data_IF_312916143790
#
_entry.id   IF_312916143790
#
_cell.length_a   1.000
_cell.length_b   1.000
_cell.length_c   1.000
_cell.angle_alpha   90.00
_cell.angle_beta   90.00
_cell.angle_gamma   90.00
#
_symmetry.space_group_name_H-M   'P 1'
#
loop_
_entity.id
_entity.type
_entity.pdbx_description
1 polymer ?
#
# COMPACT_ATOMS: atom_id res chain seq x y z
N UNK A 1 6.26 2.81 33.69
CA UNK A 1 5.19 3.32 32.79
C UNK A 1 5.67 3.53 32.19
N UNK A 2 5.58 2.85 31.09
CA UNK A 2 6.07 3.50 29.54
C UNK A 2 4.75 3.75 28.76
N UNK A 3 5.09 5.55 29.54
CA UNK A 3 4.58 6.32 28.06
C UNK A 3 5.33 6.32 26.76
N UNK A 4 5.19 5.14 25.72
CA UNK A 4 6.28 4.93 24.97
C UNK A 4 5.68 6.04 23.80
N UNK A 5 5.90 6.70 23.16
CA UNK A 5 5.38 7.29 21.46
C UNK A 5 5.66 6.35 21.14
N UNK A 6 4.76 6.03 19.85
CA UNK A 6 4.42 5.13 19.28
C UNK A 6 5.25 5.42 18.21
N UNK A 7 6.20 4.30 17.83
CA UNK A 7 7.50 4.20 17.02
C UNK A 7 7.02 3.94 15.75
N UNK A 8 5.75 3.53 15.20
CA UNK A 8 5.08 3.06 14.15
C UNK A 8 3.68 4.31 13.51
N UNK A 9 3.14 4.82 12.67
CA UNK A 9 2.04 5.20 12.45
C UNK A 9 1.92 4.58 10.98
N UNK A 10 0.44 4.63 10.79
CA UNK A 10 -0.13 3.47 9.54
C UNK A 10 -2.04 4.94 9.07
N UNK A 11 -1.80 5.27 8.26
CA UNK A 11 -2.98 5.59 8.03
C UNK A 11 -3.97 4.61 8.47
N UNK A 12 -5.07 5.20 9.45
CA UNK A 12 -6.26 4.95 8.94
C UNK A 12 -7.06 4.71 7.93
N UNK A 13 -7.16 5.24 6.83
CA UNK A 13 -7.56 4.89 5.44
C UNK A 13 -7.59 3.42 4.86
N UNK A 14 -8.34 3.09 4.67
CA UNK A 14 -8.27 1.69 4.02
C UNK A 14 -7.23 1.15 2.45
N UNK A 15 -6.79 0.52 2.54
CA UNK A 15 -5.99 0.24 1.13
C UNK A 15 -6.54 0.65 -0.31
N UNK A 16 -8.04 -0.06 -0.30
CA UNK A 16 -8.71 0.31 -1.46
C UNK A 16 -8.77 1.57 -1.65
N UNK A 17 -9.42 2.52 -0.50
CA UNK A 17 -9.33 3.93 -0.47
C UNK A 17 -8.25 4.93 -0.81
N UNK A 18 -6.80 3.88 -0.47
CA UNK A 18 -5.67 4.74 -0.56
C UNK A 18 -5.32 4.83 -2.19
N UNK A 19 -6.02 3.02 -2.72
CA UNK A 19 -5.30 3.32 -4.28
C UNK A 19 -6.06 4.24 -4.80
N UNK A 20 -7.58 4.71 -4.53
CA UNK A 20 -8.68 5.36 -5.39
C UNK A 20 -7.61 6.97 -5.44
N UNK A 21 -6.95 7.45 -4.27
CA UNK A 21 -6.38 8.81 -3.61
C UNK A 21 -4.99 8.64 -5.11
N UNK A 22 -4.51 7.36 -4.67
CA UNK A 22 -3.69 7.51 -6.10
C UNK A 22 -3.58 7.38 -7.10
N UNK A 23 -4.33 7.31 -7.69
CA UNK A 23 -5.53 7.46 -9.13
C UNK A 23 -5.61 8.74 -9.87
N UNK A 24 -5.27 10.31 -8.20
CA UNK A 24 -5.34 11.09 -8.88
C UNK A 24 -3.64 11.83 -9.35
N UNK A 25 -2.48 11.23 -8.79
CA UNK A 25 -1.25 10.98 -8.75
C UNK A 25 -0.83 10.45 -10.07
N UNK A 26 0.84 10.81 -10.22
CA UNK A 26 1.25 9.72 -11.03
C UNK A 26 1.64 8.49 -10.66
N UNK A 27 0.52 7.55 -10.91
CA UNK A 27 0.91 5.98 -10.60
C UNK A 27 1.19 5.14 -11.53
N UNK A 28 1.95 4.08 -11.49
CA UNK A 28 2.75 2.75 -12.35
C UNK A 28 1.42 1.82 -12.14
N UNK A 29 1.86 0.92 -13.17
CA UNK A 29 0.83 -0.11 -12.88
C UNK A 29 0.60 -0.93 -11.39
N UNK A 30 -0.38 -0.84 -11.00
CA UNK A 30 -0.76 -1.56 -9.32
C UNK A 30 -0.92 -2.69 -9.67
N UNK A 31 -0.04 -3.22 -9.09
CA UNK A 31 -0.16 -4.52 -8.64
C UNK A 31 -0.81 -5.32 -7.53
N UNK A 32 -1.43 -5.99 -7.69
CA UNK A 32 -2.17 -6.89 -6.56
C UNK A 32 -2.47 -7.97 -6.57
N UNK A 33 -1.56 -9.10 -5.53
CA UNK A 33 -1.34 -10.52 -4.84
C UNK A 33 -2.77 -11.11 -4.23
N UNK A 34 -3.35 -11.70 -4.86
CA UNK A 34 -4.34 -12.73 -4.42
C UNK A 34 -4.09 -14.38 -3.82
N UNK A 35 -4.30 -14.19 -2.68
CA UNK A 35 -3.86 -15.07 -2.21
C UNK A 35 -4.51 -16.43 -1.45
N UNK A 36 -4.25 -17.58 -1.37
CA UNK A 36 -5.53 -18.02 -0.33
C UNK A 36 -5.80 -17.44 0.85
N UNK A 37 -6.98 -17.30 1.80
CA UNK A 37 -6.79 -16.65 2.93
C UNK A 37 -6.16 -18.03 4.07
N UNK A 38 -6.55 -19.13 3.54
CA UNK A 38 -5.93 -20.01 4.33
C UNK A 38 -4.55 -20.61 4.62
N UNK A 39 -3.59 -20.03 3.50
CA UNK A 39 -2.54 -20.26 2.95
C UNK A 39 -1.71 -21.28 2.73
N UNK A 40 -2.07 -22.67 2.96
CA UNK A 40 -1.57 -23.87 2.64
C UNK A 40 -2.08 -24.53 1.44
N UNK A 41 -3.23 -23.63 0.90
CA UNK A 41 -4.05 -24.11 -0.39
C UNK A 41 -4.03 -23.37 -1.64
N UNK A 42 -3.62 -23.76 -2.57
CA UNK A 42 -3.71 -22.87 -3.85
C UNK A 42 -4.94 -22.50 -4.32
N UNK A 43 -4.79 -21.26 -5.16
CA UNK A 43 -5.98 -20.99 -5.75
C UNK A 43 -6.20 -22.00 -6.72
N UNK A 44 -7.60 -22.68 -7.07
CA UNK A 44 -7.69 -23.76 -8.44
C UNK A 44 -7.16 -23.59 -9.98
N UNK A 45 -5.86 -23.92 -10.32
CA UNK A 45 -5.76 -23.64 -11.48
C UNK A 45 -6.11 -24.85 -12.21
N UNK A 46 -7.12 -25.04 -12.24
CA UNK A 46 -7.70 -26.58 -12.75
C UNK A 46 -8.92 -25.92 -14.07
N UNK A 47 -9.45 -24.66 -14.28
CA UNK A 47 -10.42 -24.02 -15.16
C UNK A 47 -9.80 -22.47 -15.39
N UNK A 48 -8.97 -22.27 -16.26
CA UNK A 48 -8.75 -20.63 -16.71
C UNK A 48 -10.11 -19.92 -17.15
N UNK A 49 -10.97 -20.63 -17.65
CA UNK A 49 -12.01 -20.37 -18.59
C UNK A 49 -13.79 -20.07 -17.42
N UNK A 50 -13.30 -20.95 -16.14
CA UNK A 50 -14.63 -20.74 -15.38
C UNK A 50 -13.80 -19.06 -14.28
N UNK A 51 -11.98 -19.11 -14.00
CA UNK A 51 -11.96 -18.44 -13.54
C UNK A 51 -11.99 -16.99 -14.19
N UNK A 52 -11.50 -16.80 -15.45
CA UNK A 52 -12.30 -15.62 -16.33
C UNK A 52 -13.73 -14.93 -15.83
N UNK A 53 -14.72 -16.34 -16.12
CA UNK A 53 -15.83 -16.07 -15.97
C UNK A 53 -16.53 -15.64 -14.86
N UNK A 54 -15.68 -16.38 -13.55
CA UNK A 54 -15.95 -15.81 -12.35
C UNK A 54 -15.45 -14.34 -12.05
N UNK A 55 -14.65 -14.41 -12.42
CA UNK A 55 -13.44 -12.36 -12.49
C UNK A 55 -14.47 -11.61 -13.05
N UNK A 56 -15.15 -11.76 -14.48
CA UNK A 56 -15.91 -10.74 -15.51
C UNK A 56 -17.48 -11.12 -14.26
N UNK A 57 -18.00 -11.73 -13.70
CA UNK A 57 -19.18 -11.12 -12.91
C UNK A 57 -19.03 -10.40 -11.77
N UNK A 58 -17.61 -10.55 -11.14
CA UNK A 58 -17.33 -9.57 -9.45
C UNK A 58 -17.22 -8.44 -9.90
N UNK A 59 -15.92 -8.45 -10.95
CA UNK A 59 -15.39 -7.04 -11.59
C UNK A 59 -16.01 -6.53 -12.48
N UNK A 60 -16.49 -5.19 -12.16
CA UNK A 60 -16.96 -4.34 -13.42
C UNK A 60 -15.80 -3.87 -14.15
N UNK A 61 -16.03 -3.84 -15.76
CA UNK A 61 -14.82 -3.35 -16.48
C UNK A 61 -13.61 -3.91 -16.34
N UNK A 62 -13.46 -5.07 -16.42
CA UNK A 62 -13.01 -6.59 -16.01
C UNK A 62 -12.12 -6.64 -17.15
N UNK A 63 -12.02 -5.67 -18.60
CA UNK A 63 -11.46 -5.54 -20.03
C UNK A 63 -10.50 -4.81 -19.33
N UNK A 64 -10.67 -3.74 -18.17
CA UNK A 64 -8.93 -2.63 -17.57
C UNK A 64 -7.79 -3.74 -17.22
N UNK A 65 -8.41 -5.03 -16.80
CA UNK A 65 -7.17 -6.21 -16.13
C UNK A 65 -5.89 -6.65 -17.57
N UNK A 66 -5.29 -5.81 -17.19
CA UNK A 66 -3.92 -5.67 -17.80
C UNK A 66 -3.58 -7.03 -17.84
N UNK A 67 -3.33 -7.80 -16.73
CA UNK A 67 -2.71 -9.55 -16.84
C UNK A 67 -3.01 -10.09 -15.18
N UNK A 68 -3.60 -11.48 -15.20
CA UNK A 68 -3.59 -11.93 -14.38
C UNK A 68 -2.98 -13.31 -13.90
N UNK A 69 -1.62 -13.39 -14.16
CA UNK A 69 -1.02 -14.68 -14.31
C UNK A 69 -0.91 -15.17 -12.82
N UNK A 70 -0.98 -16.64 -12.78
CA UNK A 70 -0.51 -17.52 -11.47
C UNK A 70 0.85 -17.10 -11.16
N UNK A 71 0.99 -17.33 -9.70
CA UNK A 71 2.33 -17.28 -9.42
C UNK A 71 2.80 -18.70 -9.32
N UNK A 72 4.30 -19.00 -8.92
CA UNK A 72 4.77 -20.30 -8.81
C UNK A 72 4.31 -20.75 -7.56
N UNK A 73 3.87 -20.01 -6.56
CA UNK A 73 3.47 -20.60 -5.46
C UNK A 73 1.45 -20.94 -5.48
N UNK A 74 0.85 -20.84 -6.44
CA UNK A 74 -0.47 -20.89 -6.73
C UNK A 74 -1.60 -19.22 -6.68
N UNK A 75 -0.45 -18.53 -6.08
CA UNK A 75 -1.29 -17.07 -5.75
C UNK A 75 -1.89 -16.51 -7.28
N UNK A 76 -2.51 -15.53 -7.69
CA UNK A 76 -2.75 -14.59 -8.67
C UNK A 76 -2.26 -13.07 -8.51
N UNK A 77 -1.58 -13.26 -9.52
CA UNK A 77 -1.12 -11.44 -9.42
C UNK A 77 -2.04 -10.48 -10.17
N UNK A 78 -2.76 -9.98 -10.36
CA UNK A 78 -3.26 -8.88 -10.84
C UNK A 78 -2.64 -7.95 -11.35
N UNK A 79 -2.56 -7.37 -12.56
CA UNK A 79 -2.35 -5.93 -12.95
C UNK A 79 -3.11 -4.95 -13.80
N UNK A 80 -3.01 -3.54 -13.09
CA UNK A 80 -4.18 -2.99 -13.64
C UNK A 80 -3.40 -1.38 -14.04
N UNK A 81 -3.97 -0.52 -14.96
CA UNK A 81 -3.20 1.08 -14.79
C UNK A 81 -4.61 1.70 -13.81
N UNK A 82 -6.09 0.87 -14.07
CA UNK A 82 -6.84 1.66 -13.30
C UNK A 82 -7.36 1.29 -11.92
N UNK A 83 -6.99 2.46 -10.75
CA UNK A 83 -8.05 2.86 -9.76
C UNK A 83 -8.88 1.73 -9.22
N UNK A 84 -10.19 2.26 -9.91
CA UNK A 84 -11.52 1.69 -10.07
C UNK A 84 -11.63 0.10 -9.70
N UNK A 85 -10.89 -0.75 -10.58
CA UNK A 85 -10.67 -2.42 -11.00
C UNK A 85 -9.65 -2.45 -10.06
N UNK A 86 -8.52 -1.81 -9.79
CA UNK A 86 -7.90 -2.05 -8.63
C UNK A 86 -8.50 -2.60 -7.16
N UNK A 87 -8.98 -1.56 -6.90
CA UNK A 87 -10.21 -1.22 -5.55
C UNK A 87 -11.43 -2.50 -5.46
N UNK A 88 -11.83 -2.74 -6.80
CA UNK A 88 -12.73 -4.28 -7.01
C UNK A 88 -11.47 -5.16 -6.41
N UNK A 89 -10.60 -5.39 -7.26
CA UNK A 89 -10.14 -6.94 -6.99
C UNK A 89 -9.39 -6.85 -5.24
N UNK A 90 -8.98 -5.57 -4.96
CA UNK A 90 -9.28 -5.66 -3.03
C UNK A 90 -10.06 -6.07 -2.47
N UNK A 91 -11.12 -5.55 -2.92
CA UNK A 91 -12.69 -6.06 -1.68
C UNK A 91 -12.98 -7.71 -2.54
N UNK A 92 -12.27 -8.66 -3.00
CA UNK A 92 -12.48 -9.94 -3.23
C UNK A 92 -12.47 -11.06 -1.99
N UNK A 93 -13.47 -11.33 -1.86
CA UNK A 93 -13.30 -11.92 -0.28
C UNK A 93 -12.96 -13.74 -0.88
N UNK A 94 -14.32 -14.08 -2.49
CA UNK A 94 -13.80 -15.16 -2.67
C UNK A 94 -13.61 -15.13 -4.15
N UNK A 95 -13.02 -16.50 -5.10
CA UNK A 95 -12.55 -16.28 -6.07
C UNK A 95 -13.09 -18.05 -6.46
N UNK A 96 -13.69 -18.72 -7.18
CA UNK A 96 -14.15 -20.02 -7.20
C UNK A 96 -14.79 -20.77 -6.12
N UNK A 97 -15.31 -20.25 -4.82
CA UNK A 97 -15.19 -20.61 -3.68
C UNK A 97 -14.44 -20.80 -3.45
N UNK A 98 -13.41 -20.34 -3.13
CA UNK A 98 -12.32 -20.47 -2.32
C UNK A 98 -12.21 -18.69 -1.86
N UNK A 99 -11.68 -19.09 -0.74
CA UNK A 99 -11.73 -17.86 0.66
C UNK A 99 -10.20 -17.03 0.02
N UNK A 100 -10.04 -16.29 -0.12
CA UNK A 100 -8.94 -15.22 -0.76
C UNK A 100 -8.86 -13.89 0.30
N UNK A 101 -7.28 -13.65 -0.03
CA UNK A 101 -6.63 -12.39 1.06
C UNK A 101 -6.05 -11.53 -0.29
N UNK A 102 -6.57 -10.65 -0.80
CA UNK A 102 -5.69 -9.39 -1.91
C UNK A 102 -5.18 -8.51 -0.80
N UNK A 103 -4.00 -8.46 -1.58
CA UNK A 103 -2.76 -7.15 -1.12
C UNK A 103 -2.46 -6.74 -2.32
N UNK A 104 -2.07 -5.44 -1.51
CA UNK A 104 -1.33 -4.82 -2.50
C UNK A 104 0.05 -5.11 -2.56
N UNK A 105 0.67 -4.98 -4.06
CA UNK A 105 2.23 -4.60 -4.50
C UNK A 105 2.26 -3.19 -4.37
N UNK A 106 3.67 -2.75 -3.33
CA UNK A 106 3.48 -1.05 -2.86
C UNK A 106 4.57 -0.37 -3.71
N UNK A 107 5.09 -1.64 -4.72
CA UNK A 107 5.95 -1.23 -5.74
C UNK A 107 5.54 0.20 -7.23
N UNK A 108 6.09 1.06 -6.72
CA UNK A 108 5.56 2.13 -7.92
C UNK A 108 4.29 2.92 -7.87
N UNK A 109 3.43 2.63 -6.48
CA UNK A 109 2.58 3.36 -5.90
C UNK A 109 2.92 4.30 -4.77
N UNK A 110 4.28 3.79 -3.80
CA UNK A 110 4.04 4.68 -3.15
C UNK A 110 6.10 4.70 -3.26
N UNK A 111 6.08 6.19 -2.81
CA UNK A 111 7.58 6.32 -2.38
C UNK A 111 8.09 6.82 -0.74
N UNK A 112 9.26 6.23 -0.40
CA UNK A 112 10.38 6.12 1.02
C UNK A 112 11.49 7.33 1.25
N UNK A 113 10.75 8.07 1.77
CA UNK A 113 12.44 8.90 2.42
C UNK A 113 12.60 8.95 3.85
N UNK A 114 13.78 9.74 4.02
CA UNK A 114 13.76 9.93 5.56
C UNK A 114 14.07 10.91 5.76
N UNK A 115 13.67 11.43 6.59
CA UNK A 115 13.92 12.71 7.63
C UNK A 115 15.39 12.20 8.91
N UNK A 116 15.91 13.10 8.76
CA UNK A 116 17.36 13.15 10.11
C UNK A 116 16.41 13.90 11.05
N UNK A 117 17.23 13.87 12.31
CA UNK A 117 17.15 14.97 13.39
C UNK A 117 16.09 15.32 13.84
N UNK A 118 14.72 14.35 14.22
CA UNK A 118 13.51 14.53 14.56
C UNK A 118 13.62 14.22 15.86
N UNK A 119 13.28 15.25 16.77
CA UNK A 119 12.86 14.88 18.56
C UNK A 119 12.31 14.00 18.79
N UNK A 120 12.80 13.52 20.06
CA UNK A 120 12.18 12.01 20.19
C UNK A 120 10.64 12.50 20.79
N UNK A 121 10.42 13.61 21.93
CA UNK A 121 9.28 14.01 22.26
C UNK A 121 8.06 14.24 21.47
N UNK A 122 8.38 14.60 20.02
CA UNK A 122 7.81 14.82 19.27
C UNK A 122 6.50 13.53 18.54
N UNK A 123 5.48 13.79 18.94
CA UNK A 123 4.59 12.10 18.28
C UNK A 123 4.70 12.70 16.94
N UNK A 124 4.43 10.87 16.06
CA UNK A 124 4.55 10.89 14.47
C UNK A 124 2.78 11.59 14.03
N UNK A 125 2.18 11.56 15.37
CA UNK A 125 0.80 12.42 14.20
C UNK A 125 0.92 13.74 14.13
N UNK A 126 1.78 14.53 14.92
CA UNK A 126 2.42 16.03 14.91
C UNK A 126 2.89 15.70 13.94
N UNK A 127 3.73 15.05 13.90
CA UNK A 127 4.76 14.81 12.09
C UNK A 127 4.16 14.63 11.57
N UNK A 128 3.20 13.82 11.12
CA UNK A 128 2.03 13.79 9.66
C UNK A 128 1.24 15.05 9.98
N UNK A 129 0.78 15.75 10.86
CA UNK A 129 -0.17 16.72 10.31
C UNK A 129 0.77 17.91 10.16
N UNK A 130 1.93 18.34 10.71
CA UNK A 130 2.86 19.49 10.06
C UNK A 130 3.41 18.95 8.08
N UNK A 131 3.28 18.02 8.14
CA UNK A 131 4.34 17.44 7.03
C UNK A 131 3.04 17.49 5.81
N UNK A 132 1.91 17.02 6.09
CA UNK A 132 0.66 17.55 5.44
C UNK A 132 0.18 18.59 5.15
N UNK A 133 0.14 19.42 6.22
CA UNK A 133 -0.74 20.62 5.96
C UNK A 133 0.61 21.49 5.12
N UNK A 134 1.97 21.13 5.67
CA UNK A 134 2.58 21.81 4.33
C UNK A 134 2.84 21.72 2.95
N UNK A 135 2.55 20.17 2.57
CA UNK A 135 2.98 19.71 1.43
C UNK A 135 1.79 18.82 0.73
N UNK A 136 1.22 19.11 -0.80
CA UNK A 136 0.62 18.21 -1.46
C UNK A 136 1.03 16.84 -1.63
N UNK A 137 1.21 16.12 -0.01
CA UNK A 137 1.07 14.96 -0.27
C UNK A 137 0.42 13.91 0.97
N UNK A 138 0.27 12.43 0.54
CA UNK A 138 -0.61 11.71 1.45
C UNK A 138 0.52 11.19 2.35
N UNK A 139 -0.16 10.62 3.48
CA UNK A 139 1.08 9.93 3.93
C UNK A 139 0.15 8.69 4.82
N UNK A 140 1.00 7.25 4.25
CA UNK A 140 0.51 6.32 4.14
C UNK A 140 1.35 5.66 5.80
N UNK A 141 2.70 5.67 5.98
CA UNK A 141 2.84 5.30 7.12
C UNK A 141 3.96 5.98 7.65
N UNK A 142 4.68 5.93 8.76
CA UNK A 142 5.69 6.46 9.29
C UNK A 142 6.54 5.18 10.26
N UNK A 143 7.73 5.13 10.17
CA UNK A 143 8.49 4.53 11.18
C UNK A 143 9.73 5.46 11.88
N UNK A 144 9.68 5.78 13.08
CA UNK A 144 10.60 6.26 14.34
C UNK A 144 11.81 5.54 14.70
N UNK A 145 13.13 5.49 14.61
CA UNK A 145 14.19 4.19 14.42
C UNK A 145 14.66 5.14 15.85
N UNK A 146 14.35 4.01 17.32
CA UNK A 146 14.96 4.44 18.00
C UNK A 146 15.91 3.58 18.52
N UNK A 147 17.18 4.18 18.66
CA UNK A 147 18.27 3.08 19.76
C UNK A 147 17.85 2.77 20.98
N UNK A 148 17.74 1.82 21.60
CA UNK A 148 17.95 1.21 23.15
C UNK A 148 19.70 1.95 23.52
N UNK A 149 19.24 2.40 24.99
CA UNK A 149 20.74 2.39 25.30
C UNK A 149 21.51 3.82 25.52
N UNK A 150 20.81 4.55 24.25
CA UNK A 150 21.46 5.83 24.03
C UNK A 150 20.94 6.95 24.42
N UNK A 151 21.45 8.02 25.05
CA UNK A 151 21.36 9.77 25.17
C UNK A 151 20.82 10.22 23.83
N UNK A 152 20.41 10.00 22.70
CA UNK A 152 19.99 10.17 21.76
C UNK A 152 19.15 11.17 22.21
N UNK A 153 18.91 12.37 21.25
CA UNK A 153 17.79 13.45 21.24
C UNK A 153 17.09 13.31 20.06
N UNK A 154 17.56 12.76 19.16
CA UNK A 154 16.81 12.95 17.99
C UNK A 154 16.84 11.41 17.01
N UNK A 155 15.97 11.42 16.36
CA UNK A 155 15.77 9.84 15.18
C UNK A 155 15.25 10.07 14.59
N UNK A 156 16.08 9.38 13.30
CA UNK A 156 15.43 9.50 11.80
C UNK A 156 14.19 8.54 11.89
N UNK A 157 13.04 9.51 10.90
CA UNK A 157 12.26 8.46 10.78
C UNK A 157 12.12 8.31 9.11
N UNK A 158 11.55 7.30 9.15
CA UNK A 158 11.44 6.65 7.35
C UNK A 158 9.31 7.44 7.11
N UNK A 159 9.64 7.52 6.38
CA UNK A 159 8.12 8.61 5.71
C UNK A 159 7.84 7.75 4.20
N UNK A 160 6.64 6.72 4.46
CA UNK A 160 6.06 6.44 2.97
C UNK A 160 5.17 7.39 2.94
N UNK A 161 4.96 7.97 1.46
CA UNK A 161 4.08 8.66 0.67
C UNK A 161 3.31 8.20 -0.35
N UNK A 162 2.45 8.69 -0.23
CA UNK A 162 1.22 7.78 -1.49
C UNK A 162 1.87 8.73 -2.73
N UNK A 163 1.63 8.21 -4.42
CA UNK A 163 2.78 8.44 -5.39
C UNK A 163 4.07 8.26 -5.56
N UNK A 164 5.19 8.33 -6.50
CA UNK A 164 5.86 8.01 -6.70
C UNK A 164 7.19 9.14 -6.93
N UNK A 165 6.64 10.61 -7.20
CA UNK A 165 6.99 11.61 -6.98
C UNK A 165 7.63 11.98 -5.49
N UNK A 166 8.85 12.39 -5.26
CA UNK A 166 9.45 12.29 -3.93
C UNK A 166 9.28 14.29 -4.15
N UNK A 167 8.74 15.45 -2.68
CA UNK A 167 8.76 16.26 -2.35
C UNK A 167 9.87 16.88 -3.33
N UNK A 168 10.02 18.10 -3.60
CA UNK A 168 11.23 18.76 -4.19
C UNK A 168 11.53 19.36 -2.87
N UNK A 169 13.13 18.54 -2.88
CA UNK A 169 13.87 19.89 -1.49
C UNK A 169 14.13 20.72 -2.26
N UNK A 170 13.32 21.85 -2.18
CA UNK A 170 13.23 22.99 -2.83
C UNK A 170 14.77 23.77 -2.93
N UNK A 171 15.20 24.11 -4.32
CA UNK A 171 16.16 24.87 -4.41
C UNK A 171 15.67 25.80 -4.45
N UNK A 172 15.35 26.64 -3.37
CA UNK A 172 15.41 28.15 -3.40
C UNK A 172 16.34 28.68 -4.09
N UNK A 173 15.86 29.15 -5.54
CA UNK A 173 16.80 30.01 -6.46
C UNK A 173 17.10 31.62 -5.92
#
# INVERSE_FOLDING_TARGET
MESGFSKFFRSSVSDAEIILLAGQRIISEINILVENSQGFSQIPKSNPQLLHADIKKKIARHENIKSMPFTRNGNIRFSTLYPVCAAQILSLEKILNVSVKPNILWEGIMSRFLIYEIPLDISLNEITKELQENNDFEIIGMRKFIKTGSQQQFSPILIAILGTTLPDCGNQS
#
